data_IF_571345999229
#
_entry.id   IF_571345999229
#
_cell.length_a   1.000
_cell.length_b   1.000
_cell.length_c   1.000
_cell.angle_alpha   90.00
_cell.angle_beta   90.00
_cell.angle_gamma   90.00
#
_symmetry.space_group_name_H-M   'P 1'
#
loop_
_entity.id
_entity.type
_entity.pdbx_description
1 polymer ?
#
# COMPACT_ATOMS: atom_id res chain seq x y z
N UNK A 1 0.52 12.99 -8.31
CA UNK A 1 1.90 14.28 -9.32
C UNK A 1 1.50 15.28 -8.40
N UNK A 2 2.72 15.98 -7.76
CA UNK A 2 2.45 17.50 -7.13
C UNK A 2 1.73 18.51 -8.53
N UNK A 3 1.04 19.25 -7.85
CA UNK A 3 0.43 20.35 -8.68
C UNK A 3 1.80 21.44 -8.43
N UNK A 4 2.01 21.99 -9.61
CA UNK A 4 2.69 23.25 -10.31
C UNK A 4 1.88 24.61 -10.32
N UNK A 5 1.82 24.72 -8.76
CA UNK A 5 0.81 26.02 -8.67
C UNK A 5 1.30 26.26 -6.99
N UNK A 6 0.65 28.25 -7.45
CA UNK A 6 0.89 28.66 -6.23
C UNK A 6 0.01 28.29 -5.39
N UNK A 7 -0.16 28.36 -4.17
CA UNK A 7 -0.85 27.36 -3.34
C UNK A 7 -0.63 26.64 -2.24
N UNK A 8 -0.98 26.02 -0.97
CA UNK A 8 -0.71 25.49 -0.20
C UNK A 8 -0.77 23.81 -0.48
N UNK A 9 0.19 22.88 -0.56
CA UNK A 9 0.68 21.73 -1.17
C UNK A 9 -0.74 21.10 -0.54
N UNK A 10 -1.33 20.28 -1.07
CA UNK A 10 -2.29 18.71 -0.71
C UNK A 10 -1.61 18.20 0.72
N UNK A 11 -2.51 18.54 1.48
CA UNK A 11 -2.66 17.44 2.78
C UNK A 11 -2.62 16.15 2.90
N UNK A 12 -3.40 15.79 1.71
CA UNK A 12 -3.51 14.06 1.26
C UNK A 12 -3.31 14.39 -0.37
N UNK A 13 -2.48 13.39 -0.46
CA UNK A 13 -2.21 12.66 -1.73
C UNK A 13 -3.28 11.60 -2.51
N UNK A 14 -3.45 11.83 -3.45
CA UNK A 14 -4.18 10.92 -4.07
C UNK A 14 -3.79 9.41 -4.32
N UNK A 15 -2.39 9.12 -4.46
CA UNK A 15 -1.96 7.85 -4.34
C UNK A 15 -0.95 7.99 -3.69
N UNK A 16 -0.28 6.89 -2.76
CA UNK A 16 1.26 6.63 -2.24
C UNK A 16 1.37 5.27 -2.72
N UNK A 17 3.06 5.66 -2.96
CA UNK A 17 3.81 4.46 -3.59
C UNK A 17 4.70 4.28 -2.09
N UNK A 18 4.82 3.17 -1.78
CA UNK A 18 5.83 2.96 -0.36
C UNK A 18 6.38 1.60 -0.30
N UNK A 19 7.63 1.44 0.02
CA UNK A 19 8.35 0.60 -0.01
C UNK A 19 7.52 -1.07 1.32
N UNK A 20 8.99 -1.74 1.15
CA UNK A 20 8.15 -3.17 1.97
C UNK A 20 8.15 -2.85 3.34
N UNK A 21 8.86 -1.93 4.15
CA UNK A 21 8.98 -1.67 5.20
C UNK A 21 7.46 -0.94 5.77
N UNK A 22 6.87 -0.91 4.84
CA UNK A 22 5.40 -0.27 5.21
C UNK A 22 3.97 -1.08 4.73
N UNK A 23 4.76 -2.43 4.55
CA UNK A 23 3.50 -3.60 4.47
C UNK A 23 2.37 -3.55 5.77
N UNK A 24 2.36 -3.38 6.84
CA UNK A 24 1.77 -3.45 7.90
C UNK A 24 0.41 -3.36 7.92
N UNK A 25 -0.83 -4.35 8.35
CA UNK A 25 -2.31 -4.36 8.50
C UNK A 25 -2.61 -2.62 9.13
N UNK A 26 -1.88 -2.00 9.98
CA UNK A 26 -2.01 -0.57 10.50
C UNK A 26 -2.06 0.49 9.38
N UNK A 27 -0.47 0.54 8.85
CA UNK A 27 -0.69 1.47 7.44
C UNK A 27 -1.93 1.40 6.49
N UNK A 28 -2.04 -0.01 5.67
CA UNK A 28 -3.03 -0.20 5.01
C UNK A 28 -4.11 0.26 5.07
N UNK A 29 -4.66 -0.08 6.87
CA UNK A 29 -6.07 0.76 7.14
C UNK A 29 -6.15 1.72 7.67
N UNK A 30 -4.46 2.78 7.47
CA UNK A 30 -5.04 4.46 7.76
C UNK A 30 -4.90 4.78 6.48
N UNK A 31 -4.51 4.30 5.06
CA UNK A 31 -4.58 4.64 3.43
C UNK A 31 -5.85 4.76 3.56
N UNK A 32 -6.48 3.39 3.58
CA UNK A 32 -7.73 3.27 3.32
C UNK A 32 -9.27 4.08 4.01
N UNK A 33 -8.65 4.16 5.14
CA UNK A 33 -9.68 5.46 6.08
C UNK A 33 -9.61 6.42 5.64
N UNK A 34 -8.08 6.96 5.04
CA UNK A 34 -8.23 8.16 4.03
C UNK A 34 -8.51 8.22 3.05
N UNK A 35 -9.16 7.60 2.47
CA UNK A 35 -9.45 7.64 1.02
C UNK A 35 -7.95 7.33 -0.06
N UNK A 36 -7.16 6.89 0.45
CA UNK A 36 -5.67 7.24 -0.24
C UNK A 36 -5.09 6.19 -1.40
N UNK A 37 -4.96 5.89 -2.08
CA UNK A 37 -4.90 4.66 -3.04
C UNK A 37 -3.54 4.35 -2.66
N UNK A 38 -3.41 3.39 -2.80
CA UNK A 38 -1.74 3.22 -2.21
C UNK A 38 -1.04 1.47 -2.82
N UNK A 39 -0.08 1.62 -3.46
CA UNK A 39 1.10 0.61 -4.07
C UNK A 39 2.15 0.27 -3.02
N UNK A 40 2.24 -1.00 -2.27
CA UNK A 40 3.28 -1.17 -1.39
C UNK A 40 3.56 -2.79 -1.50
N UNK A 41 4.51 -3.05 -1.55
CA UNK A 41 5.10 -4.39 -1.99
C UNK A 41 4.65 -5.31 -0.90
N UNK A 42 4.63 -6.52 -1.00
CA UNK A 42 4.19 -7.53 -0.20
C UNK A 42 5.70 -7.88 0.55
N UNK A 43 6.17 -8.64 1.45
CA UNK A 43 7.62 -8.91 1.56
C UNK A 43 7.69 -10.26 1.27
N UNK A 44 8.09 -11.01 1.08
CA UNK A 44 8.52 -12.14 0.59
C UNK A 44 8.64 -13.43 1.36
N UNK A 45 8.82 -13.06 2.59
CA UNK A 45 8.67 -13.56 4.05
C UNK A 45 7.12 -13.47 3.98
N UNK A 46 6.66 -12.91 4.30
CA UNK A 46 5.13 -12.60 4.49
C UNK A 46 4.08 -13.64 3.27
N UNK A 47 4.60 -13.29 2.00
CA UNK A 47 4.06 -14.39 0.73
C UNK A 47 4.43 -15.69 1.12
N UNK A 48 5.29 -16.38 1.42
CA UNK A 48 5.65 -17.63 1.91
C UNK A 48 5.10 -18.22 3.28
N UNK A 49 4.80 -17.27 4.48
CA UNK A 49 3.75 -17.37 5.45
C UNK A 49 2.52 -17.27 4.87
N UNK A 50 1.71 -16.74 4.22
CA UNK A 50 0.51 -16.68 3.68
C UNK A 50 0.55 -17.91 3.22
N UNK A 51 1.17 -18.59 1.99
CA UNK A 51 1.57 -19.58 1.57
C UNK A 51 1.55 -20.87 2.20
N UNK A 52 2.32 -21.32 3.18
CA UNK A 52 2.46 -21.77 4.27
C UNK A 52 1.04 -22.07 4.91
N UNK A 53 0.34 -21.28 5.11
CA UNK A 53 -1.20 -21.02 5.82
C UNK A 53 -2.47 -22.08 4.89
N UNK A 54 -2.04 -21.91 3.64
CA UNK A 54 -2.74 -22.50 2.88
C UNK A 54 -4.40 -21.53 2.89
N UNK A 55 -5.19 -22.52 3.18
CA UNK A 55 -6.56 -21.66 3.23
C UNK A 55 -6.87 -20.71 3.98
N UNK A 56 -6.28 -20.64 5.41
CA UNK A 56 -6.05 -19.48 6.26
C UNK A 56 -5.55 -18.60 6.25
N UNK A 57 -4.58 -18.73 4.91
CA UNK A 57 -3.45 -17.65 4.39
C UNK A 57 -4.31 -15.91 4.64
N UNK A 58 -5.49 -16.25 3.82
CA UNK A 58 -6.12 -15.04 3.72
C UNK A 58 -5.51 -14.53 2.09
N UNK A 59 -6.31 -13.50 1.34
CA UNK A 59 -6.41 -12.78 -0.10
C UNK A 59 -5.04 -12.14 0.21
N UNK A 60 -3.92 -12.40 -1.19
CA UNK A 60 -2.88 -11.47 -1.65
C UNK A 60 -3.58 -10.14 -1.45
N UNK A 61 -2.59 -9.40 -0.87
CA UNK A 61 -2.46 -7.91 -1.02
C UNK A 61 -2.41 -7.52 -2.28
N UNK A 62 -3.47 -6.88 -3.06
CA UNK A 62 -3.51 -6.54 -4.67
C UNK A 62 -1.94 -5.39 -4.40
N UNK A 63 -1.00 -5.80 -5.28
CA UNK A 63 0.30 -5.29 -5.52
C UNK A 63 -0.28 -4.72 -7.08
N UNK A 64 0.11 -3.44 -7.54
CA UNK A 64 0.00 -3.22 -8.38
C UNK A 64 1.05 -2.67 -9.47
N UNK A 65 1.92 -3.11 -9.83
CA UNK A 65 3.13 -3.24 -10.87
C UNK A 65 3.23 -2.52 -11.43
N UNK A 66 2.32 -1.55 -12.26
CA UNK A 66 2.26 -0.57 -13.11
C UNK A 66 2.67 0.54 -12.55
N UNK A 67 2.57 1.01 -11.28
CA UNK A 67 2.22 1.89 -10.50
C UNK A 67 4.04 2.08 -9.27
N UNK A 68 4.79 1.18 -9.47
CA UNK A 68 5.60 0.94 -8.67
C UNK A 68 6.67 1.29 -9.50
#
# INVERSE_FOLDING_TARGET
>A
MPRTGVGRPRSRPDHVLADKAYTSRKNRRYLRRRGIGHTIPERLDQQRHRHNRGSDGGRPTGFDSERY
#
